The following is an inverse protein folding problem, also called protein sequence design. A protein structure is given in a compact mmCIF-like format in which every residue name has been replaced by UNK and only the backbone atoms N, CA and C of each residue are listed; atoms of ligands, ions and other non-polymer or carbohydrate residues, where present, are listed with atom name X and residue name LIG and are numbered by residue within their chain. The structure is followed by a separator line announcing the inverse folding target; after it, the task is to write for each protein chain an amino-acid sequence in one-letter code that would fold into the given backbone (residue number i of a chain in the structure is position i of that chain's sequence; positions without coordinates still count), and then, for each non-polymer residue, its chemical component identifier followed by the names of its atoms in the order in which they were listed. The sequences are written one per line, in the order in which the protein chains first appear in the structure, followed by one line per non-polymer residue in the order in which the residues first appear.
data_IF_385186992544
#
_entry.id   IF_385186992544
#
_cell.length_a   1.000
_cell.length_b   1.000
_cell.length_c   1.000
_cell.angle_alpha   90.00
_cell.angle_beta   90.00
_cell.angle_gamma   90.00
#
_symmetry.space_group_name_H-M   'P 1'
#
loop_
_entity.id
_entity.type
_entity.pdbx_description
1 polymer ?
#
# COMPACT_ATOMS: atom_id res chain seq x y z
N UNK A 1 -40.42 -40.33 9.96
CA UNK A 1 -39.75 -39.35 10.96
C UNK A 1 -38.35 -39.40 11.62
N UNK A 2 -37.24 -39.81 10.52
CA UNK A 2 -36.28 -39.64 11.73
C UNK A 2 -34.36 -39.45 11.14
N UNK A 3 -35.14 -38.57 9.85
CA UNK A 3 -33.59 -37.98 9.15
C UNK A 3 -32.75 -36.92 9.82
N UNK A 4 -33.38 -36.19 10.43
CA UNK A 4 -33.19 -34.88 10.94
C UNK A 4 -31.94 -35.07 12.36
N UNK A 5 -32.61 -35.85 12.94
CA UNK A 5 -31.80 -36.31 14.08
C UNK A 5 -30.50 -36.87 14.24
N UNK A 6 -30.09 -38.00 12.87
CA UNK A 6 -28.60 -38.75 12.84
C UNK A 6 -27.99 -37.20 12.57
N UNK A 7 -28.11 -36.47 11.55
CA UNK A 7 -27.12 -35.47 10.98
C UNK A 7 -27.33 -34.57 12.02
N UNK A 8 -28.25 -34.04 13.23
CA UNK A 8 -27.57 -33.12 14.31
C UNK A 8 -26.21 -34.41 14.95
N UNK A 9 -26.55 -35.59 15.78
CA UNK A 9 -25.73 -36.39 16.09
C UNK A 9 -24.30 -36.52 15.76
N UNK A 10 -24.61 -36.58 13.96
CA UNK A 10 -23.54 -36.68 13.63
C UNK A 10 -22.44 -35.41 13.90
N UNK A 11 -23.17 -34.21 13.51
CA UNK A 11 -22.20 -33.19 13.26
C UNK A 11 -22.03 -32.71 15.19
N UNK A 12 -22.74 -33.18 15.87
CA UNK A 12 -22.30 -32.65 17.14
C UNK A 12 -21.13 -34.14 17.77
N UNK A 13 -21.51 -34.87 17.59
CA UNK A 13 -20.46 -36.46 17.65
C UNK A 13 -19.06 -35.02 17.33
N UNK A 14 -19.03 -34.65 15.32
CA UNK A 14 -17.94 -34.50 15.13
C UNK A 14 -17.00 -33.28 15.32
N UNK A 15 -17.98 -32.63 16.24
CA UNK A 15 -17.52 -31.39 16.82
C UNK A 15 -16.61 -31.45 18.53
N UNK A 16 -17.08 -32.52 18.99
CA UNK A 16 -16.65 -33.14 20.26
C UNK A 16 -14.97 -34.00 20.01
N UNK A 17 -15.35 -34.85 19.07
CA UNK A 17 -13.69 -35.39 18.70
C UNK A 17 -12.72 -34.28 18.31
N UNK A 18 -13.25 -33.79 17.47
CA UNK A 18 -12.35 -32.02 16.86
C UNK A 18 -11.67 -31.24 18.50
N UNK A 19 -12.59 -31.44 19.06
CA UNK A 19 -12.14 -30.61 20.31
C UNK A 19 -10.80 -31.70 21.07
N UNK A 20 -11.49 -32.84 21.54
CA UNK A 20 -10.67 -34.10 21.54
C UNK A 20 -9.14 -34.15 21.28
N UNK A 21 -9.22 -34.30 19.61
CA UNK A 21 -7.88 -33.86 19.38
C UNK A 21 -7.06 -32.41 19.68
N UNK A 22 -7.79 -31.66 19.18
CA UNK A 22 -6.89 -30.14 19.87
C UNK A 22 -6.12 -30.08 21.57
N UNK A 23 -6.90 -31.20 22.27
CA UNK A 23 -6.43 -31.17 23.58
C UNK A 23 -5.14 -31.97 23.71
N UNK A 24 -5.07 -33.03 22.66
CA UNK A 24 -4.35 -34.02 22.40
C UNK A 24 -2.97 -33.37 21.87
N UNK A 25 -2.83 -32.09 21.26
CA UNK A 25 -1.57 -31.59 21.28
C UNK A 25 -0.34 -31.57 22.15
N UNK A 26 0.60 -31.67 22.12
CA UNK A 26 1.63 -31.63 23.02
C UNK A 26 1.81 -29.99 23.51
N UNK A 27 1.75 -29.98 24.62
CA UNK A 27 1.64 -28.36 24.81
C UNK A 27 2.96 -28.09 25.17
N UNK A 28 3.82 -27.17 23.96
CA UNK A 28 5.21 -27.22 24.43
C UNK A 28 5.33 -25.52 25.35
N UNK A 29 5.90 -26.17 26.86
CA UNK A 29 5.90 -25.03 27.94
C UNK A 29 7.24 -24.60 27.14
N UNK A 30 7.98 -23.44 27.41
CA UNK A 30 9.39 -22.93 26.45
C UNK A 30 9.70 -22.71 28.52
N UNK A 31 10.26 -23.82 28.69
CA UNK A 31 11.44 -23.56 29.66
C UNK A 31 12.60 -22.95 29.20
N UNK A 32 12.52 -21.85 30.24
CA UNK A 32 13.85 -20.78 29.73
C UNK A 32 14.82 -20.78 31.16
N UNK A 33 16.13 -21.88 30.65
CA UNK A 33 17.10 -21.90 31.50
C UNK A 33 18.61 -21.70 30.70
N UNK A 34 19.04 -20.75 30.57
CA UNK A 34 20.52 -20.60 30.60
C UNK A 34 21.13 -21.29 30.42
N UNK A 35 22.38 -21.12 29.24
CA UNK A 35 23.97 -21.29 29.54
C UNK A 35 24.69 -22.44 28.76
N UNK A 36 25.15 -22.09 27.69
CA UNK A 36 26.48 -22.57 27.20
C UNK A 36 26.79 -23.81 26.51
N UNK A 37 27.30 -23.66 25.03
CA UNK A 37 28.69 -24.77 24.87
C UNK A 37 28.25 -26.24 24.57
N UNK A 38 28.61 -25.65 23.04
CA UNK A 38 30.09 -26.78 22.33
C UNK A 38 29.83 -26.94 20.67
N UNK A 39 31.02 -27.30 20.35
CA UNK A 39 31.56 -26.78 18.86
C UNK A 39 30.86 -27.80 17.90
N UNK A 40 30.67 -27.53 16.66
CA UNK A 40 30.94 -27.62 15.35
C UNK A 40 31.33 -29.10 14.93
N UNK A 41 30.76 -29.77 13.47
CA UNK A 41 31.38 -30.74 12.65
C UNK A 41 30.81 -29.85 11.31
N UNK A 42 31.77 -29.66 10.46
CA UNK A 42 31.08 -29.06 8.60
C UNK A 42 31.06 -29.91 8.13
N UNK A 43 30.12 -29.53 7.13
CA UNK A 43 30.04 -30.16 5.88
C UNK A 43 28.99 -30.22 4.63
N UNK A 44 28.82 -29.27 3.41
CA UNK A 44 27.73 -29.72 2.11
C UNK A 44 26.73 -28.72 2.42
N UNK A 45 26.55 -27.92 1.39
CA UNK A 45 25.48 -27.75 0.78
C UNK A 45 24.27 -28.13 0.64
N UNK A 46 23.23 -27.64 0.87
CA UNK A 46 22.19 -27.92 0.01
C UNK A 46 21.59 -26.50 0.52
N UNK A 47 20.47 -25.24 -0.68
CA UNK A 47 19.96 -24.46 0.06
C UNK A 47 18.19 -24.91 0.79
N UNK A 48 18.73 -24.27 2.18
CA UNK A 48 17.01 -23.83 2.99
C UNK A 48 16.91 -22.84 3.06
N UNK A 49 15.98 -21.76 2.42
CA UNK A 49 15.92 -20.34 2.66
C UNK A 49 14.38 -21.05 4.03
N UNK A 50 14.72 -20.23 5.32
CA UNK A 50 13.93 -20.32 6.61
C UNK A 50 13.08 -19.64 6.12
N UNK A 51 11.21 -19.65 6.77
CA UNK A 51 10.16 -18.75 6.36
C UNK A 51 10.53 -17.89 7.64
N UNK A 52 11.51 -17.64 7.80
CA UNK A 52 11.61 -16.19 8.66
C UNK A 52 12.15 -15.04 8.08
N UNK A 53 12.71 -15.23 6.64
CA UNK A 53 13.18 -14.31 6.17
C UNK A 53 11.75 -13.75 5.04
N UNK A 54 10.56 -14.02 5.28
CA UNK A 54 9.44 -13.56 4.46
C UNK A 54 8.68 -12.41 5.59
N UNK A 55 9.40 -11.80 7.05
CA UNK A 55 8.95 -10.25 7.13
C UNK A 55 9.44 -9.61 7.92
N UNK A 56 9.88 -8.64 6.89
CA UNK A 56 11.06 -7.56 7.03
C UNK A 56 12.44 -7.21 6.85
N UNK A 57 12.94 -7.36 6.09
CA UNK A 57 14.14 -7.14 5.76
C UNK A 57 14.75 -6.43 6.89
N UNK A 58 15.20 -6.90 8.10
CA UNK A 58 16.02 -6.09 8.62
C UNK A 58 17.05 -4.84 7.87
N UNK A 59 16.99 -3.82 8.31
CA UNK A 59 17.65 -3.13 7.48
C UNK A 59 19.63 -3.17 8.05
N UNK A 60 20.01 -3.48 7.29
CA UNK A 60 21.45 -3.55 7.43
C UNK A 60 21.89 -2.43 7.74
N UNK A 61 23.66 -2.48 8.48
CA UNK A 61 24.18 -1.59 9.21
C UNK A 61 24.77 -0.46 7.74
N UNK A 62 24.45 -1.31 6.63
CA UNK A 62 25.75 -0.22 5.76
C UNK A 62 24.08 1.12 5.16
N UNK A 63 23.04 0.84 5.18
CA UNK A 63 22.08 0.99 4.55
C UNK A 63 21.53 1.83 5.41
N UNK A 64 21.62 1.92 6.79
CA UNK A 64 21.29 2.53 7.69
C UNK A 64 22.33 4.01 7.60
N UNK A 65 23.38 3.63 7.80
CA UNK A 65 24.48 4.58 7.83
C UNK A 65 24.27 5.54 5.87
N UNK A 66 23.96 5.02 5.28
CA UNK A 66 23.49 5.68 3.51
C UNK A 66 21.95 6.72 4.01
N UNK A 67 21.42 5.87 4.52
CA UNK A 67 20.17 6.62 4.87
C UNK A 67 20.53 8.27 5.79
N UNK A 68 21.34 8.14 7.35
CA UNK A 68 21.38 9.15 7.53
C UNK A 68 22.82 9.94 7.17
N UNK A 69 23.57 9.61 5.87
CA UNK A 69 24.45 10.14 5.13
C UNK A 69 23.48 11.43 4.32
N UNK A 70 22.55 10.69 3.76
CA UNK A 70 21.46 11.27 2.48
C UNK A 70 20.90 12.68 3.53
N UNK A 71 19.97 11.85 4.80
CA UNK A 71 19.38 13.03 5.42
C UNK A 71 20.58 13.85 5.96
N UNK A 72 21.91 14.06 6.73
CA UNK A 72 22.62 15.18 6.82
C UNK A 72 22.98 15.97 5.38
N UNK A 73 22.78 15.79 4.34
CA UNK A 73 23.48 16.21 3.20
C UNK A 73 22.15 16.79 2.93
N UNK A 74 20.78 16.39 3.02
CA UNK A 74 19.99 17.44 2.82
C UNK A 74 19.42 18.29 3.78
N UNK A 75 20.01 18.68 4.84
CA UNK A 75 20.00 19.55 5.81
C UNK A 75 20.86 20.75 4.96
N UNK A 76 22.01 20.43 4.48
CA UNK A 76 22.84 21.54 4.24
C UNK A 76 22.96 21.96 2.75
N UNK A 77 22.55 20.82 1.82
CA UNK A 77 22.43 20.97 0.27
C UNK A 77 21.76 22.43 0.12
N UNK A 78 22.58 22.88 -0.77
CA UNK A 78 21.76 24.28 -1.01
C UNK A 78 21.31 23.96 -3.05
N UNK A 79 22.12 23.18 -3.43
CA UNK A 79 22.23 23.09 -4.65
C UNK A 79 20.88 22.42 -5.20
N UNK A 80 20.27 22.81 -6.15
CA UNK A 80 18.75 22.46 -6.26
C UNK A 80 18.44 20.71 -6.96
N UNK A 81 19.65 20.65 -7.83
CA UNK A 81 19.90 18.98 -8.19
C UNK A 81 20.27 18.31 -7.66
N UNK A 82 21.66 18.38 -6.51
CA UNK A 82 21.71 17.63 -5.76
C UNK A 82 20.91 17.38 -4.42
N UNK A 83 19.99 18.26 -4.03
CA UNK A 83 18.92 18.39 -3.53
C UNK A 83 18.35 17.27 -3.45
N UNK A 84 17.26 17.55 -4.63
CA UNK A 84 16.69 16.32 -5.40
C UNK A 84 17.16 14.80 -5.78
N UNK A 85 18.28 15.08 -6.22
CA UNK A 85 19.14 13.73 -6.12
C UNK A 85 18.66 12.77 -5.09
N UNK A 86 19.30 13.65 -3.65
CA UNK A 86 19.35 13.13 -2.50
C UNK A 86 17.89 13.28 -1.77
N UNK A 87 17.11 13.76 -2.61
CA UNK A 87 15.74 13.15 -1.56
C UNK A 87 15.09 12.18 -2.59
N UNK A 88 15.24 12.02 -3.74
CA UNK A 88 14.80 10.98 -4.52
C UNK A 88 15.52 9.37 -4.08
N UNK A 89 16.64 9.58 -3.44
CA UNK A 89 17.72 8.54 -3.36
C UNK A 89 16.94 8.30 -1.87
N UNK A 90 17.01 8.99 -0.93
CA UNK A 90 16.48 8.63 0.39
C UNK A 90 14.57 7.91 0.42
N UNK A 91 14.16 8.91 -0.52
CA UNK A 91 12.61 8.38 -0.38
C UNK A 91 12.72 7.07 -1.19
N UNK A 92 13.63 6.47 -2.39
CA UNK A 92 13.50 4.77 -2.60
C UNK A 92 13.71 3.91 -1.88
N UNK A 93 14.66 4.68 -1.00
CA UNK A 93 15.20 3.48 0.43
C UNK A 93 14.05 3.28 1.61
N UNK A 94 13.32 4.85 1.55
CA UNK A 94 12.19 4.73 2.79
C UNK A 94 11.47 3.54 1.90
N UNK A 95 10.79 3.75 0.99
CA UNK A 95 9.64 2.62 0.19
C UNK A 95 10.27 1.52 0.06
N UNK A 96 11.55 0.84 -0.02
CA UNK A 96 11.72 -0.20 0.37
C UNK A 96 11.85 -0.77 1.46
N UNK A 97 11.99 -0.68 2.40
CA UNK A 97 11.92 -0.56 3.85
C UNK A 97 10.51 -0.63 4.28
N UNK A 98 9.53 -0.32 3.31
CA UNK A 98 7.78 -0.26 3.90
C UNK A 98 7.43 1.20 5.01
N UNK A 99 8.52 2.26 4.92
CA UNK A 99 8.45 3.08 5.69
C UNK A 99 7.80 4.52 4.61
N UNK A 100 6.66 3.93 4.12
CA UNK A 100 5.78 5.24 2.94
C UNK A 100 5.73 6.70 3.71
N UNK A 101 5.21 6.87 4.54
CA UNK A 101 5.04 7.84 5.33
C UNK A 101 6.52 8.57 5.56
N UNK A 102 7.68 7.90 5.66
CA UNK A 102 8.64 8.77 5.76
C UNK A 102 9.17 9.55 4.08
N UNK A 103 9.04 8.20 3.08
CA UNK A 103 9.31 8.82 1.97
C UNK A 103 8.33 10.22 1.24
N UNK A 104 7.21 9.59 1.79
CA UNK A 104 6.10 11.05 1.13
C UNK A 104 6.45 12.00 2.12
N UNK A 105 7.04 12.44 3.43
CA UNK A 105 7.58 13.31 3.89
C UNK A 105 8.91 14.19 3.40
N UNK A 106 9.55 13.42 2.67
CA UNK A 106 10.53 13.62 1.93
C UNK A 106 10.48 14.54 0.68
N UNK A 107 9.81 13.41 -0.37
CA UNK A 107 9.14 13.96 -1.42
C UNK A 107 8.09 15.19 -1.64
N UNK A 108 7.55 15.64 -0.23
CA UNK A 108 6.77 16.37 -0.12
C UNK A 108 7.56 17.82 0.25
N UNK A 109 8.80 17.61 1.28
CA UNK A 109 9.68 18.71 1.55
C UNK A 109 10.73 18.94 0.69
N UNK A 110 10.53 18.43 -0.79
CA UNK A 110 11.61 18.71 -1.83
C UNK A 110 10.42 19.52 -2.92
N UNK A 111 9.15 19.57 -3.00
CA UNK A 111 8.13 20.48 -3.87
C UNK A 111 7.82 21.21 -2.53
N UNK A 112 7.68 21.78 -1.36
CA UNK A 112 8.13 22.78 -0.95
C UNK A 112 8.98 23.41 -1.25
N UNK A 113 10.45 23.18 -1.19
CA UNK A 113 11.68 23.84 -1.20
C UNK A 113 11.96 23.98 -2.53
N UNK A 114 11.46 23.60 -3.68
CA UNK A 114 11.78 23.97 -4.93
C UNK A 114 10.67 23.17 -5.64
N UNK A 115 9.57 24.27 -5.87
CA UNK A 115 8.08 23.95 -6.59
C UNK A 115 8.45 23.83 -7.89
N UNK A 116 7.95 22.93 -8.25
CA UNK A 116 7.77 22.42 -9.76
C UNK A 116 7.09 21.38 -10.11
N UNK A 117 5.99 21.36 -11.43
CA UNK A 117 5.91 19.64 -11.87
C UNK A 117 6.04 18.57 -11.16
N UNK A 118 7.01 18.12 -11.71
CA UNK A 118 7.48 17.07 -11.55
C UNK A 118 7.65 16.55 -9.96
N UNK A 119 7.85 18.02 -9.37
CA UNK A 119 8.18 17.55 -7.76
C UNK A 119 7.04 17.19 -7.05
N UNK A 120 5.72 18.13 -7.57
CA UNK A 120 4.35 17.98 -7.23
C UNK A 120 3.94 16.71 -7.65
N UNK A 121 3.83 16.34 -8.69
CA UNK A 121 3.78 14.87 -9.03
C UNK A 121 4.62 13.90 -7.68
N UNK A 122 5.60 13.87 -8.08
CA UNK A 122 6.49 12.62 -7.47
C UNK A 122 5.98 13.35 -5.41
N UNK A 123 5.91 14.05 -4.92
CA UNK A 123 5.08 14.36 -3.51
C UNK A 123 4.07 13.73 -3.81
N UNK A 124 2.99 13.95 -4.91
CA UNK A 124 1.56 13.83 -4.30
C UNK A 124 1.47 12.56 -4.15
N UNK A 125 2.26 11.50 -5.31
CA UNK A 125 1.96 10.07 -5.90
C UNK A 125 2.45 9.21 -4.79
N UNK A 126 3.84 9.76 -3.37
CA UNK A 126 4.64 9.23 -2.26
C UNK A 126 3.58 9.37 -1.13
N UNK A 127 2.83 10.24 -1.31
CA UNK A 127 1.19 10.73 -0.40
C UNK A 127 0.28 9.84 -0.38
N UNK A 128 -0.12 9.89 -2.18
CA UNK A 128 -1.12 8.83 -2.75
C UNK A 128 -0.78 7.15 -1.94
N UNK A 129 0.42 6.89 -2.12
CA UNK A 129 0.90 5.61 -2.41
C UNK A 129 0.86 5.34 -0.73
N UNK A 130 1.34 6.19 0.41
CA UNK A 130 1.77 5.93 1.93
C UNK A 130 -0.29 6.19 2.46
N UNK A 131 -0.89 6.71 1.65
CA UNK A 131 -2.47 6.76 1.69
C UNK A 131 -3.13 5.32 1.99
N UNK A 132 -2.49 4.92 0.65
CA UNK A 132 -3.11 3.24 0.55
C UNK A 132 -2.50 2.37 1.49
N UNK A 133 -1.51 2.73 2.39
CA UNK A 133 -1.21 1.62 3.49
C UNK A 133 -1.42 1.87 4.75
N UNK A 134 -2.03 3.11 5.01
CA UNK A 134 -2.48 3.84 6.64
C UNK A 134 -3.48 2.96 6.85
N UNK A 135 -3.28 2.61 7.99
CA UNK A 135 -4.07 2.06 9.11
C UNK A 135 -5.09 2.43 9.74
N UNK A 136 -4.32 3.48 10.16
CA UNK A 136 -5.00 4.55 11.47
C UNK A 136 -5.90 5.66 10.41
N UNK A 137 -6.72 5.83 10.73
CA UNK A 137 -7.74 6.79 9.95
C UNK A 137 -7.78 8.46 10.45
N UNK A 138 -6.88 8.70 11.54
CA UNK A 138 -6.27 10.08 11.29
C UNK A 138 -5.26 10.28 10.29
N UNK A 139 -4.56 9.42 10.25
CA UNK A 139 -2.83 9.02 9.35
C UNK A 139 -3.53 8.89 7.97
N UNK A 140 -4.59 8.09 7.71
CA UNK A 140 -5.07 7.97 6.61
C UNK A 140 -5.89 9.81 5.72
N UNK A 141 -6.93 10.39 6.64
CA UNK A 141 -7.04 11.47 6.43
C UNK A 141 -6.04 12.60 6.34
N UNK A 142 -4.75 12.49 6.80
CA UNK A 142 -3.94 13.49 6.92
C UNK A 142 -3.69 13.36 5.19
N UNK A 143 -2.78 11.94 5.29
CA UNK A 143 -2.49 11.83 3.57
C UNK A 143 -2.95 11.73 2.54
N UNK A 144 -4.18 11.59 2.49
CA UNK A 144 -5.41 12.13 1.56
C UNK A 144 -5.56 13.30 1.29
N UNK A 145 -5.06 14.40 2.37
CA UNK A 145 -5.32 16.07 2.26
C UNK A 145 -3.59 16.29 1.59
N UNK A 146 -2.63 15.86 2.40
CA UNK A 146 -1.45 16.23 1.05
C UNK A 146 -1.70 15.64 -0.15
N UNK A 147 -2.14 14.87 -0.31
CA UNK A 147 -1.88 13.82 -1.91
C UNK A 147 -2.93 15.11 -2.89
N UNK A 148 -4.13 15.18 -1.94
CA UNK A 148 -5.14 16.35 -2.83
C UNK A 148 -4.37 17.62 -2.74
N UNK A 149 -3.30 18.52 -1.79
CA UNK A 149 -2.84 19.73 -1.82
C UNK A 149 -1.39 19.20 -3.06
N UNK A 150 -0.89 18.61 -3.22
CA UNK A 150 0.22 17.96 -4.42
C UNK A 150 -0.04 17.97 -5.88
N UNK A 151 -1.00 17.12 -5.76
CA UNK A 151 -1.70 16.53 -7.00
C UNK A 151 -2.31 17.62 -7.76
N UNK A 152 -3.29 18.42 -6.61
CA UNK A 152 -4.11 19.59 -6.94
C UNK A 152 -3.14 20.62 -8.02
N UNK A 153 -1.73 21.21 -7.44
CA UNK A 153 -0.97 22.04 -7.86
C UNK A 153 0.22 21.56 -9.21
N UNK A 154 -0.15 20.15 -9.25
CA UNK A 154 0.40 19.83 -10.22
C UNK A 154 -0.90 19.72 -11.76
N UNK A 155 -2.21 19.30 -10.96
CA UNK A 155 -3.45 19.72 -11.96
C UNK A 155 -3.57 21.12 -12.24
N UNK A 156 -3.04 22.11 -11.90
CA UNK A 156 -3.87 23.70 -11.92
C UNK A 156 -2.34 23.18 -13.84
N UNK A 157 -1.14 23.41 -13.34
CA UNK A 157 -0.33 23.28 -14.04
C UNK A 157 -1.10 22.10 -15.56
N UNK A 158 -1.17 20.97 -15.05
CA UNK A 158 -1.23 19.91 -16.94
C UNK A 158 -3.09 19.10 -16.32
N UNK A 159 -4.44 20.35 -16.50
CA UNK A 159 -5.50 19.64 -15.97
C UNK A 159 -6.32 18.71 -16.82
N UNK A 160 -5.55 17.62 -17.90
CA UNK A 160 -5.91 16.72 -18.71
C UNK A 160 -5.50 15.68 -18.16
N UNK A 161 -4.71 15.30 -16.48
CA UNK A 161 -4.11 14.12 -16.30
C UNK A 161 -4.69 13.18 -15.75
N UNK A 162 -5.52 12.59 -16.19
CA UNK A 162 -6.46 12.09 -15.76
C UNK A 162 -6.11 10.57 -14.58
N UNK A 163 -4.85 10.56 -14.86
CA UNK A 163 -4.29 9.44 -13.84
C UNK A 163 -4.10 10.11 -12.77
N UNK A 164 -3.85 11.63 -12.81
CA UNK A 164 -3.12 12.32 -11.16
C UNK A 164 -5.08 12.64 -10.44
N UNK A 165 -5.93 13.31 -11.56
CA UNK A 165 -7.43 13.01 -11.17
C UNK A 165 -7.71 11.97 -10.83
N UNK A 166 -7.51 10.69 -10.88
CA UNK A 166 -8.02 9.57 -10.13
C UNK A 166 -7.46 9.36 -8.99
N UNK A 167 -6.25 9.45 -8.83
CA UNK A 167 -5.96 9.03 -7.31
C UNK A 167 -6.26 10.47 -6.74
N UNK A 168 -6.80 11.79 -6.79
CA UNK A 168 -7.26 12.63 -6.16
C UNK A 168 -8.84 12.19 -5.79
N UNK A 169 -9.39 11.57 -6.72
CA UNK A 169 -10.67 11.02 -6.91
C UNK A 169 -10.68 10.16 -5.82
N UNK A 170 -9.94 9.27 -5.68
CA UNK A 170 -9.70 7.88 -4.93
C UNK A 170 -9.48 8.03 -3.33
N UNK A 171 -9.06 9.11 -3.15
CA UNK A 171 -8.63 10.04 -1.75
C UNK A 171 -10.43 10.61 -1.01
N UNK A 172 -11.16 10.75 -2.28
CA UNK A 172 -12.60 11.60 -2.07
C UNK A 172 -13.64 10.42 -1.54
N UNK A 173 -13.19 9.27 -2.30
CA UNK A 173 -14.05 7.84 -2.10
C UNK A 173 -14.02 7.37 -0.49
N UNK A 174 -13.06 7.80 -0.09
CA UNK A 174 -12.74 7.08 1.09
C UNK A 174 -13.27 7.77 2.23
N UNK A 175 -13.39 9.43 1.67
CA UNK A 175 -13.60 10.48 2.92
C UNK A 175 -15.05 10.89 3.49
N UNK A 176 -14.74 12.08 3.97
CA UNK A 176 -16.11 12.23 4.31
C UNK A 176 -17.17 13.38 2.99
N UNK A 177 -16.81 13.31 2.05
CA UNK A 177 -17.39 13.92 0.95
C UNK A 177 -17.44 12.62 -0.27
N UNK A 178 -17.75 11.53 -0.33
CA UNK A 178 -17.94 10.30 -1.31
C UNK A 178 -18.37 10.34 -2.72
N UNK A 179 -19.35 11.62 -2.46
CA UNK A 179 -20.06 12.03 -3.48
C UNK A 179 -18.70 12.87 -4.64
N UNK A 180 -18.44 13.70 -4.29
CA UNK A 180 -17.38 14.33 -4.59
C UNK A 180 -16.17 13.56 -5.96
N UNK A 181 -15.93 12.49 -4.72
CA UNK A 181 -14.72 11.58 -5.16
C UNK A 181 -15.74 10.69 -6.86
N UNK A 182 -17.13 9.81 -6.50
CA UNK A 182 -17.97 10.04 -7.35
C UNK A 182 -18.08 10.64 -8.91
N UNK A 183 -17.95 11.65 -8.50
CA UNK A 183 -18.42 12.72 -9.50
C UNK A 183 -17.19 12.63 -10.49
N UNK A 184 -15.70 12.91 -9.79
CA UNK A 184 -15.19 13.02 -10.25
C UNK A 184 -14.46 12.12 -11.44
N UNK A 185 -14.39 10.49 -10.95
CA UNK A 185 -14.48 9.34 -11.40
C UNK A 185 -15.46 9.57 -12.59
N UNK A 186 -16.70 10.03 -12.70
CA UNK A 186 -17.29 9.75 -13.77
C UNK A 186 -16.72 10.69 -14.99
N UNK A 187 -16.67 12.33 -14.16
CA UNK A 187 -15.86 12.76 -15.27
C UNK A 187 -14.55 12.21 -16.16
N UNK A 188 -13.72 11.56 -15.76
CA UNK A 188 -12.19 11.27 -16.00
C UNK A 188 -13.14 9.86 -17.22
N UNK A 189 -13.92 9.05 -16.94
CA UNK A 189 -14.29 8.01 -17.45
C UNK A 189 -14.94 8.52 -18.67
N UNK A 190 -16.14 9.73 -18.83
CA UNK A 190 -16.16 9.99 -19.91
C UNK A 190 -15.18 10.96 -20.92
N UNK A 191 -14.25 11.08 -19.97
CA UNK A 191 -12.67 12.01 -20.76
C UNK A 191 -12.05 11.05 -21.31
N UNK A 192 -11.54 9.64 -20.43
CA UNK A 192 -11.02 8.64 -20.64
C UNK A 192 -11.08 7.46 -20.15
N UNK A 193 -12.10 7.00 -21.40
CA UNK A 193 -13.01 5.57 -21.12
C UNK A 193 -11.91 4.39 -20.27
N UNK A 194 -10.95 4.19 -21.02
CA UNK A 194 -9.98 3.04 -20.54
C UNK A 194 -9.45 3.24 -19.65
N UNK A 195 -9.21 4.62 -18.21
CA UNK A 195 -8.78 4.62 -17.19
C UNK A 195 -8.37 3.57 -16.26
N UNK A 196 -7.53 2.47 -16.24
CA UNK A 196 -7.53 1.64 -15.36
C UNK A 196 -8.41 1.87 -13.92
N UNK A 197 -7.02 2.57 -13.50
CA UNK A 197 -7.52 2.86 -12.21
C UNK A 197 -9.06 3.79 -11.31
N UNK A 198 -9.87 4.41 -12.59
CA UNK A 198 -11.14 5.03 -12.16
C UNK A 198 -12.10 3.42 -12.68
N UNK A 199 -11.75 2.33 -13.61
CA UNK A 199 -12.44 1.26 -14.04
C UNK A 199 -12.34 0.50 -12.69
N UNK A 200 -11.24 0.23 -12.17
CA UNK A 200 -11.64 -0.92 -11.20
C UNK A 200 -12.32 -0.05 -9.92
N UNK A 201 -12.01 1.08 -9.68
CA UNK A 201 -13.10 2.03 -8.37
C UNK A 201 -14.05 1.80 -8.89
N UNK A 202 -14.49 1.84 -10.12
CA UNK A 202 -16.19 1.39 -10.38
C UNK A 202 -16.22 0.39 -11.12
N UNK A 203 -16.58 -0.45 -10.02
CA UNK A 203 -17.07 -2.23 -10.30
C UNK A 203 -18.02 -2.08 -11.26
N UNK A 204 -19.05 -1.39 -11.84
CA UNK A 204 -20.06 -0.90 -12.70
C UNK A 204 -20.14 -0.56 -13.56
N UNK A 205 -19.13 -0.79 -14.10
CA UNK A 205 -18.54 -0.37 -15.91
C UNK A 205 -17.59 -1.25 -16.21
N UNK A 206 -18.14 -1.92 -17.21
CA UNK A 206 -17.27 -2.91 -18.53
C UNK A 206 -16.21 -2.08 -18.82
N UNK A 207 -15.45 -2.42 -18.42
CA UNK A 207 -13.98 -1.79 -19.28
C UNK A 207 -13.23 -3.01 -20.21
N UNK A 208 -13.98 -3.37 -21.02
CA UNK A 208 -13.70 -4.14 -21.81
C UNK A 208 -13.91 -3.74 -23.32
N UNK A 209 -13.23 -3.88 -24.17
CA UNK A 209 -13.38 -3.52 -26.02
C UNK A 209 -14.83 -3.47 -26.24
N UNK A 210 -15.25 -4.92 -25.75
CA UNK A 210 -16.75 -5.43 -26.10
C UNK A 210 -17.64 -4.91 -25.79
N UNK A 211 -17.71 -3.61 -24.98
CA UNK A 211 -18.46 -2.81 -24.63
C UNK A 211 -19.04 -2.09 -25.16
N UNK A 212 -18.20 -1.14 -25.99
CA UNK A 212 -18.67 0.20 -26.74
C UNK A 212 -19.22 -0.48 -28.31
N UNK A 213 -19.51 -1.49 -28.00
CA UNK A 213 -20.62 -1.32 -29.33
C UNK A 213 -22.07 -2.39 -28.72
N UNK A 214 -22.20 -2.35 -27.74
CA UNK A 214 -23.66 -2.88 -27.44
C UNK A 214 -25.04 -1.68 -27.35
N UNK A 215 -25.40 -1.85 -28.22
CA UNK A 215 -26.65 -0.48 -28.03
C UNK A 215 -27.43 -0.77 -26.40
N UNK A 216 -27.17 0.71 -25.83
CA UNK A 216 -28.49 0.27 -24.91
C UNK A 216 -29.90 -0.03 -25.13
N UNK A 217 -30.28 -1.75 -25.52
CA UNK A 217 -31.57 -1.96 -26.01
C UNK A 217 -31.80 -2.79 -24.83
N UNK A 218 -32.72 -2.41 -23.71
CA UNK A 218 -34.09 -3.43 -23.34
C UNK A 218 -33.41 -4.51 -22.88
N UNK A 219 -33.40 -4.24 -21.08
CA UNK A 219 -34.89 -5.09 -20.91
C UNK A 219 -35.00 -4.68 -19.32
N UNK A 220 -35.80 -4.09 -17.95
CA UNK A 220 -36.81 -4.63 -17.56
C UNK A 220 -36.45 -5.47 -16.01
N UNK A 221 -36.93 -5.08 -14.96
CA UNK A 221 -38.21 -4.51 -14.62
C UNK A 221 -38.46 -4.20 -13.71
#
# INVERSE_FOLDING_TARGET
MKKPQIQIIGLVSAAVVTVGILYALPRVVVDNESEENFEQVAASSESASTPADMHGAEMDASTRKRMDELKASLQTEENKERFLTFADSLAVLYTRYGKFDSAAYVLGGAAEKFPAFPQHVAAGEAYYEAYTFALNEQKVQALATETRKFLGMALEEQPKRTDLKTKVAMTYVSSSNPMQGITMLREILEEDPMNEDACITWESYPCSLDSIDAPRSASRN
#
